data_IF_525582893646
#
_entry.id   IF_525582893646
#
_cell.length_a   1.000
_cell.length_b   1.000
_cell.length_c   1.000
_cell.angle_alpha   90.00
_cell.angle_beta   90.00
_cell.angle_gamma   90.00
#
_symmetry.space_group_name_H-M   'P 1'
#
loop_
_entity.id
_entity.type
_entity.pdbx_description
1 polymer ?
#
# COMPACT_ATOMS: atom_id res chain seq x y z
N UNK A 1 -18.83 -6.27 -2.59
CA UNK A 1 -18.09 -4.80 -2.64
C UNK A 1 -18.12 -4.55 -4.41
N UNK A 2 -18.68 -3.04 -4.49
CA UNK A 2 -18.94 -2.56 -5.62
C UNK A 2 -17.85 -1.89 -6.21
N UNK A 3 -17.66 -1.74 -7.30
CA UNK A 3 -16.65 -1.37 -8.29
C UNK A 3 -15.89 0.15 -7.77
N UNK A 4 -17.14 0.97 -7.13
CA UNK A 4 -16.58 2.37 -6.41
C UNK A 4 -16.11 2.04 -5.31
N UNK A 5 -16.42 1.27 -4.33
CA UNK A 5 -16.09 1.04 -2.95
C UNK A 5 -14.47 0.20 -3.35
N UNK A 6 -14.07 -0.41 -4.17
CA UNK A 6 -12.87 -1.26 -4.69
C UNK A 6 -11.99 0.06 -4.93
N UNK A 7 -12.23 0.56 -6.02
CA UNK A 7 -11.52 2.34 -5.80
C UNK A 7 -11.36 3.12 -5.11
N UNK A 8 -12.06 3.66 -4.22
CA UNK A 8 -11.94 3.90 -2.87
C UNK A 8 -10.95 3.37 -2.11
N UNK A 9 -10.75 1.95 -2.02
CA UNK A 9 -10.08 1.27 -1.06
C UNK A 9 -8.44 1.20 -1.86
N UNK A 10 -8.78 0.95 -3.00
CA UNK A 10 -7.29 0.91 -4.04
C UNK A 10 -6.66 2.33 -3.51
N UNK A 11 -6.82 3.55 -3.70
CA UNK A 11 -7.37 4.94 -3.70
C UNK A 11 -6.05 4.85 -1.94
N UNK A 12 -6.86 4.61 -0.98
CA UNK A 12 -6.26 4.84 0.29
C UNK A 12 -5.36 3.68 0.44
N UNK A 13 -5.25 2.30 -0.13
CA UNK A 13 -4.16 1.39 0.16
C UNK A 13 -2.52 2.47 -0.96
N UNK A 14 -3.35 2.90 -1.91
CA UNK A 14 -1.80 3.44 -2.64
C UNK A 14 -1.24 4.83 -1.65
N UNK A 15 -2.30 5.67 -1.11
CA UNK A 15 -2.03 6.54 -0.18
C UNK A 15 -0.84 5.97 0.78
N UNK A 16 -1.75 5.08 1.40
CA UNK A 16 -0.64 4.51 2.62
C UNK A 16 0.61 4.29 2.71
N UNK A 17 0.45 3.22 0.66
CA UNK A 17 1.92 3.09 0.79
C UNK A 17 3.21 4.38 0.47
N UNK A 18 2.30 5.15 -0.10
CA UNK A 18 3.47 6.75 -0.11
C UNK A 18 4.01 7.09 0.75
N UNK A 19 2.82 7.06 2.18
CA UNK A 19 3.18 7.73 3.23
C UNK A 19 4.32 6.56 4.38
N UNK A 20 3.99 5.30 3.91
CA UNK A 20 5.17 4.22 4.27
C UNK A 20 6.78 4.91 3.53
N UNK A 21 6.27 4.99 2.35
CA UNK A 21 7.54 5.55 1.49
C UNK A 21 8.44 6.78 1.68
N UNK A 22 8.00 7.36 2.07
CA UNK A 22 8.14 8.36 2.81
C UNK A 22 8.60 8.66 4.33
N UNK A 23 8.03 7.79 4.94
CA UNK A 23 8.41 7.74 6.60
C UNK A 23 9.73 6.76 6.43
N UNK A 24 9.69 5.61 5.70
CA UNK A 24 11.04 4.66 5.66
C UNK A 24 12.70 5.50 4.80
N UNK A 25 11.79 6.28 3.89
CA UNK A 25 12.69 7.53 3.65
C UNK A 25 13.46 8.47 4.49
N UNK A 26 12.52 8.85 5.20
CA UNK A 26 12.98 9.90 6.13
C UNK A 26 14.10 9.35 7.34
N UNK A 27 14.00 8.08 7.59
CA UNK A 27 14.53 7.31 8.86
C UNK A 27 15.90 7.06 8.12
N UNK A 28 16.48 7.21 9.09
CA UNK A 28 18.17 6.63 9.31
C UNK A 28 17.97 5.24 8.73
N UNK A 29 19.18 4.47 8.28
CA UNK A 29 19.28 3.22 7.12
C UNK A 29 18.92 2.33 8.66
N UNK A 30 19.58 2.99 9.79
CA UNK A 30 20.19 1.62 10.97
C UNK A 30 19.07 1.93 11.95
N UNK A 31 17.92 3.04 11.88
CA UNK A 31 16.79 2.56 12.78
C UNK A 31 15.63 1.06 13.25
N UNK A 32 15.93 0.65 13.90
CA UNK A 32 15.29 -0.46 14.23
C UNK A 32 13.57 -0.43 14.03
N UNK A 33 13.24 0.77 14.02
CA UNK A 33 12.13 0.96 13.62
C UNK A 33 11.73 1.14 12.18
N UNK A 34 13.00 1.07 11.17
CA UNK A 34 12.56 0.82 9.84
C UNK A 34 12.37 -0.52 9.76
N UNK A 35 13.12 -1.35 10.06
CA UNK A 35 12.76 -2.65 9.50
C UNK A 35 11.59 -2.93 9.64
N UNK A 36 10.56 -2.34 10.49
CA UNK A 36 9.44 -2.57 11.05
C UNK A 36 8.54 -1.75 10.14
N UNK A 37 8.49 -0.79 9.58
CA UNK A 37 8.14 0.24 8.69
C UNK A 37 8.21 -0.07 7.13
N UNK A 38 9.51 -0.77 6.73
CA UNK A 38 9.73 -1.81 5.63
C UNK A 38 8.43 -2.84 5.27
N UNK A 39 8.51 -3.16 6.47
CA UNK A 39 7.26 -4.88 6.75
C UNK A 39 6.24 -4.09 6.41
N UNK A 40 5.55 -3.38 7.01
CA UNK A 40 4.25 -2.80 7.31
C UNK A 40 4.31 -2.19 5.20
N UNK A 41 4.87 -1.98 4.51
CA UNK A 41 4.87 -1.06 2.70
C UNK A 41 5.18 -2.39 2.53
N UNK A 42 5.76 -3.62 2.58
CA UNK A 42 5.75 -4.61 1.89
C UNK A 42 4.35 -5.09 2.24
N UNK A 43 3.69 -5.32 2.92
CA UNK A 43 2.23 -5.66 3.01
C UNK A 43 1.49 -4.70 2.50
N UNK A 44 1.40 -3.16 2.58
CA UNK A 44 0.66 -2.30 2.25
C UNK A 44 1.05 -2.19 0.44
N UNK A 45 2.28 -3.22 0.21
CA UNK A 45 1.98 -3.03 -1.65
C UNK A 45 1.57 -4.11 -2.09
N UNK A 46 1.31 -5.28 -1.34
CA UNK A 46 0.97 -5.97 -1.72
C UNK A 46 -0.94 -6.23 -1.10
N UNK A 47 -1.34 -5.64 -0.33
CA UNK A 47 -2.68 -5.07 -0.70
C UNK A 47 -3.31 -3.92 -2.21
N UNK A 48 -2.06 -3.26 -2.27
CA UNK A 48 -2.69 -2.41 -3.20
C UNK A 48 -2.21 -3.12 -4.71
N UNK A 49 -1.69 -4.17 -4.83
CA UNK A 49 -1.71 -4.96 -6.03
C UNK A 49 -2.48 -5.90 -5.79
N UNK A 50 -2.95 -6.53 -4.87
CA UNK A 50 -4.32 -7.67 -4.82
C UNK A 50 -5.66 -6.83 -5.43
N UNK A 51 -5.80 -5.42 -4.61
CA UNK A 51 -7.07 -4.27 -4.64
C UNK A 51 -6.94 -4.05 -6.47
N UNK A 52 -5.82 -3.79 -7.24
CA UNK A 52 -5.90 -3.21 -7.98
C UNK A 52 -6.14 -4.65 -9.60
N UNK A 53 -5.31 -6.05 -9.03
CA UNK A 53 -5.73 -7.28 -10.05
C UNK A 53 -7.36 -7.53 -9.83
N UNK A 54 -8.40 -6.91 -8.48
CA UNK A 54 -8.95 -6.97 -8.45
C UNK A 54 -10.55 -6.29 -8.80
N UNK A 55 -9.31 -4.65 -9.25
CA UNK A 55 -10.27 -3.98 -9.95
C UNK A 55 -10.50 -3.92 -11.63
N UNK A 56 -9.24 -4.50 -12.02
CA UNK A 56 -9.28 -5.33 -13.24
C UNK A 56 -9.77 -6.16 -13.96
N UNK A 57 -10.05 -7.09 -12.46
CA UNK A 57 -10.97 -8.21 -13.50
C UNK A 57 -12.41 -8.20 -12.78
N UNK A 58 -12.75 -7.30 -12.06
CA UNK A 58 -14.08 -6.70 -11.99
C UNK A 58 -14.60 -5.47 -13.15
N UNK A 59 -13.53 -5.21 -14.03
CA UNK A 59 -13.83 -4.28 -15.12
C UNK A 59 -13.72 -5.61 -16.34
N UNK A 60 -13.31 -6.69 -16.60
CA UNK A 60 -13.33 -7.15 -17.49
C UNK A 60 -14.53 -8.35 -17.34
#
# INVERSE_FOLDING_TARGET
MTLKALAAELYKSIRRVEELEKKVAEMPPHDPARAQLERELAQARQERDRLKGALDGAKA
#
